data_IF_809634920086
#
_entry.id   IF_809634920086
#
_cell.length_a   1.000
_cell.length_b   1.000
_cell.length_c   1.000
_cell.angle_alpha   90.00
_cell.angle_beta   90.00
_cell.angle_gamma   90.00
#
_symmetry.space_group_name_H-M   'P 1'
#
loop_
_entity.id
_entity.type
_entity.pdbx_description
1 polymer ?
#
# COMPACT_ATOMS: atom_id res chain seq x y z
N UNK A 1 -53.01 70.34 29.15
CA UNK A 1 -52.54 68.60 28.46
C UNK A 1 -51.59 68.04 28.63
N UNK A 2 -51.80 66.96 29.76
CA UNK A 2 -50.93 66.48 29.87
C UNK A 2 -50.55 64.68 29.82
N UNK A 3 -49.36 64.91 29.19
CA UNK A 3 -48.75 64.01 29.65
C UNK A 3 -47.05 63.30 29.83
N UNK A 4 -46.62 62.94 30.68
CA UNK A 4 -45.27 63.04 31.49
C UNK A 4 -44.34 62.46 30.89
N UNK A 5 -43.24 62.94 31.35
CA UNK A 5 -41.99 62.57 30.63
C UNK A 5 -41.36 61.00 30.90
N UNK A 6 -42.13 60.47 31.98
CA UNK A 6 -41.78 59.35 32.30
C UNK A 6 -42.20 58.33 31.21
N UNK A 7 -43.65 58.31 30.30
CA UNK A 7 -44.05 57.33 29.35
C UNK A 7 -42.93 57.42 28.47
N UNK A 8 -42.48 58.03 27.80
CA UNK A 8 -41.12 58.18 26.93
C UNK A 8 -40.07 57.37 26.94
N UNK A 9 -39.20 57.16 28.35
CA UNK A 9 -38.59 56.72 28.38
C UNK A 9 -38.66 55.06 28.84
N UNK A 10 -39.93 54.74 29.42
CA UNK A 10 -40.68 53.25 29.37
C UNK A 10 -40.83 52.77 28.32
N UNK A 11 -41.16 53.59 27.24
CA UNK A 11 -41.05 52.47 25.51
C UNK A 11 -39.60 53.01 25.03
N UNK A 12 -39.00 53.39 25.32
CA UNK A 12 -37.60 53.36 25.11
C UNK A 12 -36.72 52.10 25.48
N UNK A 13 -36.89 51.85 26.56
CA UNK A 13 -36.60 50.94 27.73
C UNK A 13 -37.19 49.62 27.06
N UNK A 14 -38.78 49.26 26.82
CA UNK A 14 -39.01 48.35 26.13
C UNK A 14 -38.68 47.44 24.96
N UNK A 15 -38.56 48.77 24.32
CA UNK A 15 -37.47 48.62 22.43
C UNK A 15 -36.47 47.93 22.60
N UNK A 16 -35.76 48.72 23.41
CA UNK A 16 -34.29 47.97 23.70
C UNK A 16 -34.43 46.39 24.05
N UNK A 17 -34.86 46.40 25.08
CA UNK A 17 -35.43 45.01 25.69
C UNK A 17 -35.72 43.74 24.48
N UNK A 18 -36.83 44.66 23.84
CA UNK A 18 -37.46 43.45 22.75
C UNK A 18 -36.11 43.45 21.68
N UNK A 19 -35.35 44.07 20.97
CA UNK A 19 -34.34 44.28 20.31
C UNK A 19 -33.03 43.31 20.85
N UNK A 20 -32.68 43.05 22.26
CA UNK A 20 -31.76 41.89 22.87
C UNK A 20 -32.72 41.05 22.60
N UNK A 21 -33.49 40.17 22.71
CA UNK A 21 -34.10 38.78 22.90
C UNK A 21 -34.13 38.18 21.83
N UNK A 22 -33.93 38.40 20.52
CA UNK A 22 -33.45 38.01 18.94
C UNK A 22 -31.67 37.73 19.33
N UNK A 23 -31.06 38.34 20.09
CA UNK A 23 -29.38 37.88 19.42
C UNK A 23 -29.27 36.58 20.88
N UNK A 24 -30.34 36.45 21.74
CA UNK A 24 -30.14 34.99 22.81
C UNK A 24 -30.67 33.95 21.88
N UNK A 25 -31.59 33.72 21.13
CA UNK A 25 -32.16 32.86 20.08
C UNK A 25 -30.48 31.84 19.52
N UNK A 26 -29.75 32.79 19.35
CA UNK A 26 -28.47 32.55 18.02
C UNK A 26 -27.91 31.24 18.57
N UNK A 27 -27.71 30.88 20.03
CA UNK A 27 -26.70 30.20 20.64
C UNK A 27 -27.69 28.26 20.40
N UNK A 28 -29.21 27.88 20.51
CA UNK A 28 -29.11 27.00 20.02
C UNK A 28 -29.25 26.19 18.19
N UNK A 29 -28.94 27.40 17.32
CA UNK A 29 -28.86 26.80 16.37
C UNK A 29 -27.41 26.80 15.62
N UNK A 30 -26.28 27.50 16.28
CA UNK A 30 -25.01 27.56 16.01
C UNK A 30 -24.35 25.98 16.62
N UNK A 31 -25.18 26.11 17.47
CA UNK A 31 -25.05 24.04 18.61
C UNK A 31 -25.37 23.12 17.38
N UNK A 32 -26.80 22.84 16.87
CA UNK A 32 -27.20 22.17 16.57
C UNK A 32 -26.58 22.15 14.40
N UNK A 33 -26.22 23.49 14.21
CA UNK A 33 -25.47 23.36 13.17
C UNK A 33 -23.98 22.91 12.92
N UNK A 34 -23.32 22.71 14.52
CA UNK A 34 -21.78 22.52 14.95
C UNK A 34 -22.07 20.64 14.53
N UNK A 35 -23.22 20.20 15.62
CA UNK A 35 -23.07 19.10 15.84
C UNK A 35 -23.49 18.08 14.74
N UNK A 36 -24.47 19.05 13.69
CA UNK A 36 -24.68 18.80 12.41
C UNK A 36 -23.71 18.39 11.26
N UNK A 37 -22.41 19.07 11.84
CA UNK A 37 -20.90 19.46 10.79
C UNK A 37 -20.30 18.41 11.12
N UNK A 38 -20.13 18.14 12.44
CA UNK A 38 -19.02 17.46 12.99
C UNK A 38 -19.59 15.82 12.36
N UNK A 39 -21.07 15.40 12.72
CA UNK A 39 -21.54 14.45 12.81
C UNK A 39 -21.35 13.92 10.86
N UNK A 40 -21.96 14.62 10.00
CA UNK A 40 -21.05 14.88 8.59
C UNK A 40 -19.91 14.53 8.26
N UNK A 41 -18.75 14.93 9.10
CA UNK A 41 -17.39 15.02 9.28
C UNK A 41 -16.92 13.72 9.82
N UNK A 42 -17.76 12.98 10.84
CA UNK A 42 -17.90 11.75 11.54
C UNK A 42 -18.16 10.71 10.69
N UNK A 43 -19.20 10.84 9.35
CA UNK A 43 -19.64 9.56 9.02
C UNK A 43 -18.89 9.83 7.44
N UNK A 44 -18.60 10.62 6.72
CA UNK A 44 -18.13 10.77 5.42
C UNK A 44 -16.52 11.22 5.40
N UNK A 45 -15.80 11.96 6.22
CA UNK A 45 -14.49 12.18 6.14
C UNK A 45 -14.03 11.37 6.59
N UNK A 46 -14.20 11.41 8.01
CA UNK A 46 -13.11 10.20 9.31
C UNK A 46 -13.99 9.57 9.77
N UNK A 47 -14.76 8.07 9.32
CA UNK A 47 -15.61 7.26 9.75
C UNK A 47 -14.46 6.85 11.30
N UNK A 48 -15.60 6.94 12.40
CA UNK A 48 -14.94 6.93 13.72
C UNK A 48 -14.15 5.25 13.90
N UNK A 49 -13.59 4.87 13.69
CA UNK A 49 -13.14 3.34 14.14
C UNK A 49 -14.36 2.57 15.09
N UNK A 50 -14.57 1.84 14.42
CA UNK A 50 -15.87 0.65 15.36
C UNK A 50 -15.05 -0.51 15.79
N UNK A 51 -14.37 -0.22 17.07
CA UNK A 51 -13.56 -1.41 17.66
C UNK A 51 -14.96 -2.61 18.14
N UNK A 52 -14.63 -3.68 17.36
CA UNK A 52 -15.30 -4.44 16.87
C UNK A 52 -14.32 -5.44 18.57
N UNK A 53 -15.21 -5.66 19.79
CA UNK A 53 -15.24 -6.01 20.37
C UNK A 53 -15.51 -7.13 20.86
N UNK A 54 -16.04 -8.09 19.77
CA UNK A 54 -16.26 -9.67 19.97
C UNK A 54 -15.05 -10.16 19.04
N UNK A 55 -14.49 -9.16 18.03
CA UNK A 55 -13.26 -10.02 17.62
C UNK A 55 -12.37 -10.32 19.04
N UNK A 56 -12.22 -12.00 18.97
CA UNK A 56 -10.94 -12.63 20.17
C UNK A 56 -9.41 -12.29 19.88
N UNK A 57 -9.30 -11.77 21.24
CA UNK A 57 -8.05 -11.24 21.12
C UNK A 57 -7.05 -11.87 20.77
N UNK A 58 -6.72 -11.62 19.46
CA UNK A 58 -5.24 -12.89 19.19
C UNK A 58 -5.59 -13.35 17.60
N UNK A 59 -4.57 -13.54 16.96
CA UNK A 59 -4.24 -13.65 15.41
C UNK A 59 -4.92 -15.87 16.12
N UNK A 60 -5.73 -16.29 15.00
CA UNK A 60 -5.70 -17.63 15.27
C UNK A 60 -4.56 -18.54 15.02
N UNK A 61 -4.88 -19.21 15.27
CA UNK A 61 -3.47 -20.50 15.02
C UNK A 61 -2.90 -20.77 13.21
N UNK A 62 -4.16 -20.27 12.62
CA UNK A 62 -3.97 -20.65 11.08
C UNK A 62 -3.19 -19.40 11.05
N UNK A 63 -3.73 -18.05 11.29
CA UNK A 63 -2.65 -16.49 10.91
C UNK A 63 -1.46 -16.37 11.37
N UNK A 64 -1.74 -17.39 12.76
CA UNK A 64 -0.13 -17.23 13.80
C UNK A 64 0.76 -18.46 12.36
N UNK A 65 0.57 -19.14 11.86
CA UNK A 65 1.68 -20.01 10.82
C UNK A 65 1.48 -18.94 9.73
N UNK A 66 0.58 -18.54 8.99
CA UNK A 66 0.98 -17.27 8.15
C UNK A 66 1.80 -16.46 8.49
N UNK A 67 1.40 -15.34 9.35
CA UNK A 67 2.53 -14.33 10.07
C UNK A 67 3.60 -14.80 10.00
N UNK A 68 4.28 -16.42 10.94
CA UNK A 68 5.34 -16.62 10.94
C UNK A 68 5.98 -16.95 10.08
N UNK A 69 5.69 -17.52 8.83
CA UNK A 69 5.64 -18.16 7.69
C UNK A 69 6.21 -17.15 6.77
N UNK A 70 5.88 -15.64 6.54
CA UNK A 70 6.01 -14.66 5.73
C UNK A 70 6.54 -13.55 6.37
N UNK A 71 6.57 -13.20 7.57
CA UNK A 71 7.38 -12.00 8.40
C UNK A 71 9.29 -12.07 8.30
N UNK A 72 9.60 -13.10 7.78
CA UNK A 72 10.86 -13.04 7.28
C UNK A 72 11.18 -12.56 5.72
N UNK A 73 10.94 -13.03 4.72
CA UNK A 73 9.95 -12.62 4.10
C UNK A 73 10.18 -11.49 3.60
N UNK A 74 9.12 -11.35 4.05
CA UNK A 74 8.23 -9.55 4.25
C UNK A 74 9.44 -8.34 4.96
N UNK A 75 10.05 -8.98 5.95
CA UNK A 75 10.81 -7.96 6.73
C UNK A 75 12.34 -7.41 5.89
N UNK A 76 12.34 -8.60 4.90
CA UNK A 76 14.33 -8.44 3.66
C UNK A 76 13.00 -7.06 2.55
N UNK A 77 12.04 -7.60 1.99
CA UNK A 77 11.45 -6.40 1.01
C UNK A 77 11.04 -5.61 1.31
N UNK A 78 10.47 -5.18 3.07
CA UNK A 78 10.21 -4.24 3.25
C UNK A 78 11.43 -3.38 3.85
N UNK A 79 12.25 -3.74 4.15
CA UNK A 79 13.97 -2.89 3.76
C UNK A 79 14.76 -2.60 2.88
N UNK A 80 14.52 -3.43 1.52
CA UNK A 80 14.42 -3.16 0.57
C UNK A 80 13.65 -1.93 0.05
N UNK A 81 12.16 -1.71 0.05
CA UNK A 81 11.85 -0.35 -0.14
C UNK A 81 11.51 0.38 0.50
N UNK A 82 12.21 0.16 1.85
CA UNK A 82 12.45 1.29 2.59
C UNK A 82 13.78 2.50 2.04
N UNK A 83 14.35 1.54 1.66
CA UNK A 83 16.02 1.92 0.94
C UNK A 83 15.74 2.34 -0.29
N UNK A 84 14.91 2.07 -1.48
CA UNK A 84 15.08 2.87 -2.72
C UNK A 84 13.64 3.70 -2.38
N UNK A 85 13.17 3.80 -1.78
CA UNK A 85 11.77 4.80 -1.51
C UNK A 85 12.08 6.46 -1.45
N UNK A 86 12.93 6.57 -0.79
CA UNK A 86 13.04 7.92 -0.90
C UNK A 86 14.63 8.48 -1.52
N UNK A 87 15.28 7.36 -2.48
CA UNK A 87 15.54 7.77 -3.14
C UNK A 87 15.38 8.31 -4.77
N UNK A 88 14.95 9.58 -4.74
CA UNK A 88 14.32 10.55 -6.06
C UNK A 88 15.11 11.32 -7.16
N UNK A 89 16.63 11.03 -6.03
CA UNK A 89 17.28 11.71 -7.39
C UNK A 89 18.61 10.56 -8.00
N UNK A 90 19.09 10.88 -8.92
CA UNK A 90 20.10 9.73 -9.55
C UNK A 90 21.18 9.57 -8.95
N UNK A 91 21.37 8.23 -8.03
CA UNK A 91 22.65 7.67 -6.90
C UNK A 91 23.58 8.08 -7.47
N UNK A 92 24.53 8.17 -6.53
CA UNK A 92 26.14 7.74 -7.11
C UNK A 92 26.52 6.97 -7.18
N UNK A 93 27.85 6.19 -7.56
CA UNK A 93 28.05 4.48 -8.00
C UNK A 93 27.76 4.18 -6.04
N UNK A 94 28.86 4.60 -5.47
CA UNK A 94 28.70 4.32 -3.69
C UNK A 94 27.43 3.76 -3.70
N UNK A 95 26.62 4.82 -3.87
CA UNK A 95 24.90 3.76 -3.48
C UNK A 95 24.73 2.56 -4.03
N UNK A 96 24.90 2.79 -5.60
CA UNK A 96 24.27 1.39 -5.93
C UNK A 96 25.20 0.31 -5.40
N UNK A 97 26.08 0.57 -5.35
CA UNK A 97 27.37 -1.03 -4.52
C UNK A 97 27.02 -0.79 -3.10
N UNK A 98 26.37 0.09 -2.27
CA UNK A 98 26.32 -0.30 -0.73
C UNK A 98 24.66 -0.76 -0.64
N UNK A 99 23.76 -0.73 -1.63
CA UNK A 99 22.38 -0.96 -1.70
C UNK A 99 22.59 -2.71 -2.43
N UNK A 100 23.61 -2.99 -3.39
CA UNK A 100 23.84 -4.89 -3.46
C UNK A 100 24.21 -5.23 -2.43
N UNK A 101 25.06 -4.49 -1.44
CA UNK A 101 25.91 -5.05 -0.48
C UNK A 101 24.80 -5.43 0.84
N UNK A 102 24.07 -4.53 0.38
CA UNK A 102 22.90 -4.79 1.69
C UNK A 102 21.72 -5.57 1.38
N UNK A 103 21.29 -5.85 -0.09
CA UNK A 103 20.54 -6.94 -0.07
C UNK A 103 21.10 -7.80 -1.32
N UNK A 104 22.05 -8.43 -0.81
CA UNK A 104 22.44 -9.85 -1.99
C UNK A 104 21.60 -10.64 -2.65
N UNK A 105 20.48 -10.83 -2.66
CA UNK A 105 19.56 -11.40 -3.01
C UNK A 105 18.95 -10.65 -4.05
N UNK A 106 19.19 -9.36 -4.21
CA UNK A 106 19.08 -8.66 -5.54
C UNK A 106 19.46 -9.30 -6.57
N UNK A 107 18.83 -9.37 -7.98
CA UNK A 107 19.18 -9.75 -8.92
C UNK A 107 20.00 -8.19 -9.60
N UNK A 108 19.56 -7.74 -9.59
CA UNK A 108 19.92 -6.14 -10.23
C UNK A 108 19.44 -5.09 -9.05
N UNK A 109 20.14 -3.84 -9.24
CA UNK A 109 19.84 -2.50 -9.98
C UNK A 109 20.14 -1.41 -10.54
N UNK A 110 19.17 -0.88 -11.07
CA UNK A 110 19.61 -0.11 -12.55
C UNK A 110 19.34 1.35 -12.82
N UNK A 111 19.70 2.14 -13.03
CA UNK A 111 18.80 3.49 -13.50
C UNK A 111 19.15 3.25 -15.08
N UNK A 112 17.50 3.66 -15.78
CA UNK A 112 17.64 4.06 -17.14
C UNK A 112 16.92 5.82 -17.15
N UNK A 113 16.99 6.31 -18.07
CA UNK A 113 16.62 7.45 -18.49
C UNK A 113 14.74 7.47 -19.00
N UNK A 114 14.22 8.62 -19.54
CA UNK A 114 13.21 8.32 -19.82
C UNK A 114 12.95 7.90 -21.33
N UNK A 115 13.91 7.37 -22.21
CA UNK A 115 13.98 6.64 -23.13
C UNK A 115 14.20 5.32 -23.28
N UNK A 116 14.09 4.88 -21.77
CA UNK A 116 14.88 3.27 -21.38
C UNK A 116 16.34 3.29 -21.30
N UNK A 117 17.47 4.00 -21.38
CA UNK A 117 18.49 3.78 -22.13
C UNK A 117 18.91 3.86 -20.67
N UNK A 118 20.01 2.74 -20.59
CA UNK A 118 20.40 2.28 -19.12
C UNK A 118 21.72 3.58 -18.86
N UNK A 119 21.62 3.61 -17.89
CA UNK A 119 22.39 4.73 -17.19
C UNK A 119 23.16 4.48 -16.25
N UNK A 120 22.69 3.25 -15.39
CA UNK A 120 23.94 2.38 -14.73
C UNK A 120 23.51 1.48 -14.32
N UNK A 121 24.11 0.35 -14.07
CA UNK A 121 23.55 -0.95 -13.95
C UNK A 121 25.15 -1.89 -12.43
N UNK A 122 24.27 -2.20 -11.79
CA UNK A 122 24.80 -2.61 -10.49
C UNK A 122 23.95 -4.44 -10.44
N UNK A 123 24.79 -5.61 -10.34
CA UNK A 123 26.01 -6.12 -11.67
C UNK A 123 25.93 -5.46 -12.77
N UNK A 124 27.33 -5.66 -13.38
CA UNK A 124 27.23 -4.38 -15.10
C UNK A 124 26.47 -6.14 -15.90
N UNK A 125 26.80 -7.04 -15.47
CA UNK A 125 26.12 -8.25 -15.64
C UNK A 125 25.50 -8.98 -15.08
N UNK A 126 24.28 -8.65 -15.22
CA UNK A 126 22.80 -9.75 -14.27
C UNK A 126 22.77 -10.83 -15.29
N UNK A 127 22.47 -12.02 -14.72
CA UNK A 127 22.34 -13.26 -14.41
C UNK A 127 20.86 -13.29 -15.15
N UNK A 128 19.99 -12.17 -14.99
CA UNK A 128 18.73 -11.88 -15.78
C UNK A 128 18.50 -10.78 -15.86
N UNK A 129 18.12 -10.39 -17.13
CA UNK A 129 17.53 -9.34 -17.65
C UNK A 129 16.29 -9.02 -17.76
N UNK A 130 15.62 -7.40 -17.71
CA UNK A 130 14.27 -7.38 -17.63
C UNK A 130 13.80 -6.41 -18.79
N UNK A 131 12.70 -6.03 -19.42
CA UNK A 131 12.57 -5.09 -20.12
C UNK A 131 12.30 -4.22 -19.45
N UNK A 132 12.63 -2.85 -19.85
CA UNK A 132 12.58 -1.27 -19.25
C UNK A 132 11.34 -0.60 -19.94
N UNK A 133 11.14 -0.71 -21.43
CA UNK A 133 10.66 -0.02 -21.74
C UNK A 133 8.72 -0.01 -21.16
N UNK A 134 8.10 -1.55 -20.93
CA UNK A 134 6.53 -1.45 -20.06
C UNK A 134 6.96 -0.54 -18.44
N UNK A 135 7.65 -0.37 -18.16
CA UNK A 135 7.92 0.48 -17.10
C UNK A 135 7.25 1.82 -17.01
N UNK A 136 8.11 2.34 -18.07
CA UNK A 136 7.65 3.57 -18.71
C UNK A 136 6.45 3.84 -19.23
N UNK A 137 6.18 2.92 -19.50
CA UNK A 137 4.45 3.48 -19.71
C UNK A 137 3.69 3.66 -18.49
N UNK A 138 3.94 3.79 -17.36
CA UNK A 138 2.74 4.09 -16.05
C UNK A 138 3.24 5.57 -16.01
N UNK A 139 2.41 6.46 -15.54
CA UNK A 139 2.87 8.03 -15.26
C UNK A 139 3.41 8.37 -14.04
N UNK A 140 5.09 8.88 -14.58
CA UNK A 140 6.00 9.04 -13.43
C UNK A 140 5.85 10.44 -13.79
N UNK A 141 5.78 11.25 -12.43
CA UNK A 141 5.98 12.60 -11.99
C UNK A 141 6.18 12.96 -10.60
N UNK A 142 6.27 14.35 -10.21
CA UNK A 142 6.54 14.55 -9.03
C UNK A 142 5.49 14.21 -8.09
N UNK A 143 3.89 14.00 -8.39
CA UNK A 143 2.77 13.84 -8.07
C UNK A 143 2.61 12.32 -7.74
N UNK A 144 3.41 11.54 -8.56
CA UNK A 144 3.04 9.92 -9.12
C UNK A 144 4.37 10.09 -9.17
N UNK A 145 5.14 10.07 -7.58
CA UNK A 145 6.66 9.48 -7.14
C UNK A 145 6.80 8.40 -6.39
N UNK A 146 5.48 7.60 -5.96
CA UNK A 146 5.49 6.49 -5.25
C UNK A 146 6.01 5.05 -6.10
N UNK A 147 7.04 3.99 -4.83
CA UNK A 147 7.55 3.20 -5.81
C UNK A 147 6.01 2.33 -6.78
N UNK A 148 6.83 2.27 -7.83
CA UNK A 148 5.45 0.73 -7.90
C UNK A 148 5.81 -0.66 -8.69
N UNK A 149 5.55 -1.69 -8.04
CA UNK A 149 5.80 -3.18 -8.42
C UNK A 149 5.53 -3.09 -9.62
N UNK A 150 6.30 -4.49 -10.53
CA UNK A 150 6.39 -5.04 -11.35
C UNK A 150 6.28 -6.58 -11.42
N UNK A 151 5.65 -7.73 -12.56
CA UNK A 151 6.67 -8.67 -12.55
C UNK A 151 6.57 -8.62 -13.79
N UNK A 152 7.55 -9.60 -13.87
CA UNK A 152 8.05 -10.23 -15.55
C UNK A 152 8.60 -11.58 -15.68
N UNK A 153 8.60 -12.18 -16.81
CA UNK A 153 8.81 -13.51 -17.20
C UNK A 153 9.97 -13.38 -17.57
N UNK A 154 11.20 -14.20 -17.01
CA UNK A 154 12.03 -14.37 -18.32
C UNK A 154 12.56 -15.70 -18.63
N UNK A 155 13.39 -16.01 -19.43
CA UNK A 155 13.53 -17.53 -19.89
C UNK A 155 14.34 -17.84 -18.58
N UNK A 156 14.74 -17.42 -17.75
CA UNK A 156 15.10 -18.34 -16.49
C UNK A 156 14.20 -18.32 -15.15
N UNK A 157 13.05 -17.78 -15.29
CA UNK A 157 11.91 -17.79 -14.37
C UNK A 157 11.30 -16.08 -14.29
N UNK A 158 10.56 -16.10 -13.56
CA UNK A 158 9.99 -14.68 -13.19
C UNK A 158 11.09 -14.00 -12.41
N UNK A 159 10.62 -12.49 -12.67
CA UNK A 159 11.21 -11.48 -11.94
C UNK A 159 9.93 -10.30 -11.55
N UNK A 160 10.42 -10.32 -10.21
CA UNK A 160 9.66 -8.86 -9.35
C UNK A 160 10.46 -7.70 -9.39
N UNK A 161 10.07 -6.89 -9.52
CA UNK A 161 10.23 -5.19 -10.57
C UNK A 161 9.72 -4.20 -9.30
N UNK A 162 10.68 -3.78 -8.52
CA UNK A 162 10.48 -2.43 -8.19
C UNK A 162 10.85 -0.63 -8.78
N UNK A 163 10.12 -0.01 -9.19
CA UNK A 163 10.56 1.02 -9.86
C UNK A 163 10.11 2.44 -9.15
N UNK A 164 11.17 3.26 -9.07
CA UNK A 164 10.55 4.88 -8.54
C UNK A 164 11.59 5.93 -9.47
N UNK A 165 10.65 6.79 -9.62
CA UNK A 165 11.30 7.96 -10.60
C UNK A 165 12.32 8.66 -9.58
N UNK A 166 13.53 9.13 -10.42
CA UNK A 166 14.20 10.11 -9.87
C UNK A 166 14.33 11.39 -10.76
N UNK A 167 14.53 12.65 -10.28
CA UNK A 167 14.50 13.59 -10.67
C UNK A 167 15.71 14.50 -10.75
N UNK A 168 15.73 15.73 -11.72
CA UNK A 168 16.54 16.86 -11.44
C UNK A 168 15.72 18.39 -11.63
N UNK A 169 16.38 19.08 -10.92
CA UNK A 169 15.75 20.06 -10.76
C UNK A 169 13.76 20.12 -10.87
N UNK A 170 13.05 19.17 -10.56
CA UNK A 170 12.09 18.81 -10.51
C UNK A 170 11.73 18.15 -11.41
N UNK A 171 12.32 18.20 -12.65
CA UNK A 171 12.34 17.46 -13.44
C UNK A 171 12.37 16.19 -13.54
N UNK A 172 11.40 15.15 -14.02
CA UNK A 172 11.36 13.71 -14.60
C UNK A 172 12.93 12.94 -15.57
N UNK A 173 13.54 12.53 -14.94
CA UNK A 173 15.11 12.46 -15.57
C UNK A 173 14.65 10.64 -16.17
N UNK A 174 14.19 9.70 -15.46
CA UNK A 174 14.27 8.28 -15.70
C UNK A 174 13.88 7.48 -14.21
N UNK A 175 13.85 6.37 -14.09
CA UNK A 175 13.68 5.06 -13.44
C UNK A 175 14.70 4.63 -12.55
N UNK A 176 15.02 4.53 -11.58
CA UNK A 176 15.92 3.46 -10.15
C UNK A 176 14.77 2.34 -10.17
N UNK A 177 15.51 1.13 -11.04
CA UNK A 177 14.91 -0.30 -10.85
C UNK A 177 15.22 -1.21 -9.93
N UNK A 178 14.81 -1.43 -8.92
CA UNK A 178 15.54 -2.99 -8.48
C UNK A 178 14.45 -4.29 -9.19
N UNK A 179 15.55 -5.20 -9.41
CA UNK A 179 14.44 -6.50 -9.55
C UNK A 179 15.64 -7.81 -9.29
N UNK A 180 14.38 -8.89 -8.73
CA UNK A 180 15.15 -10.15 -8.21
C UNK A 180 14.28 -11.33 -8.66
N UNK A 181 14.89 -12.52 -8.19
CA UNK A 181 14.25 -13.75 -8.49
C UNK A 181 13.04 -14.06 -7.24
N UNK A 182 11.87 -14.00 -7.37
CA UNK A 182 10.95 -14.66 -6.22
C UNK A 182 12.36 -16.14 -5.14
N UNK A 183 12.34 -16.48 -5.96
CA UNK A 183 13.35 -17.72 -5.62
C UNK A 183 14.43 -17.39 -4.28
N UNK A 184 14.64 -16.07 -4.20
CA UNK A 184 15.54 -15.83 -3.64
C UNK A 184 15.01 -15.28 -2.18
N UNK A 185 13.85 -14.66 -2.34
CA UNK A 185 13.50 -14.08 -1.22
C UNK A 185 12.80 -15.74 -0.27
N UNK A 186 12.29 -16.63 -1.32
CA UNK A 186 11.82 -17.60 -0.39
C UNK A 186 12.64 -18.70 0.40
N UNK A 187 14.46 -18.78 0.15
CA UNK A 187 15.15 -19.13 1.01
C UNK A 187 15.06 -18.12 2.40
N UNK A 188 14.54 -17.49 2.81
CA UNK A 188 13.83 -16.75 4.11
C UNK A 188 13.00 -17.41 4.47
N UNK A 189 12.16 -18.15 3.74
CA UNK A 189 10.74 -18.56 4.59
C UNK A 189 10.79 -19.81 5.72
N UNK A 190 9.98 -20.00 6.12
CA UNK A 190 10.13 -21.44 7.75
C UNK A 190 9.57 -22.94 6.75
N UNK A 191 8.99 -22.83 5.84
CA UNK A 191 8.65 -23.73 5.45
C UNK A 191 8.15 -23.47 3.79
N UNK A 192 9.17 -23.32 3.09
CA UNK A 192 9.26 -23.04 1.65
C UNK A 192 7.78 -23.88 0.76
N UNK A 193 7.99 -25.32 1.25
CA UNK A 193 7.50 -26.29 0.68
C UNK A 193 6.14 -26.64 0.78
N UNK A 194 5.28 -25.32 1.15
CA UNK A 194 4.20 -25.21 1.39
C UNK A 194 3.56 -23.44 0.91
N UNK A 195 4.54 -23.20 0.76
CA UNK A 195 4.18 -21.79 0.12
C UNK A 195 3.39 -21.69 -1.10
N UNK A 196 3.08 -20.68 -1.87
CA UNK A 196 2.96 -20.12 -3.12
C UNK A 196 2.91 -19.04 -3.11
N UNK A 197 3.58 -18.21 -4.26
CA UNK A 197 3.74 -16.94 -4.58
C UNK A 197 2.93 -16.59 -5.86
N UNK A 198 2.14 -15.62 -5.78
CA UNK A 198 1.82 -14.82 -7.24
C UNK A 198 1.70 -13.33 -7.03
N UNK A 199 2.12 -13.12 -7.88
CA UNK A 199 1.57 -11.20 -8.16
C UNK A 199 0.60 -11.24 -9.13
N UNK A 200 -0.37 -10.33 -8.99
CA UNK A 200 -1.43 -10.21 -9.87
C UNK A 200 -2.53 -11.33 -10.47
N UNK A 201 -2.11 -12.41 -9.62
CA UNK A 201 -2.46 -13.89 -10.07
C UNK A 201 -1.51 -14.55 -11.12
N UNK A 202 -0.64 -14.40 -11.41
CA UNK A 202 0.34 -15.27 -11.75
C UNK A 202 1.56 -15.97 -11.01
N UNK A 203 1.81 -17.04 -11.22
CA UNK A 203 2.41 -17.84 -9.99
C UNK A 203 4.10 -17.64 -10.61
N UNK A 204 4.45 -17.06 -9.07
CA UNK A 204 5.82 -16.74 -8.92
C UNK A 204 6.90 -17.90 -8.70
N UNK A 205 6.34 -18.59 -8.18
CA UNK A 205 6.87 -19.49 -7.16
C UNK A 205 5.93 -20.82 -6.13
N UNK A 206 5.99 -21.87 -6.47
CA UNK A 206 5.66 -22.95 -5.58
C UNK A 206 6.34 -23.96 -5.00
N UNK A 207 5.97 -23.89 -3.94
CA UNK A 207 6.73 -25.05 -3.18
C UNK A 207 5.86 -26.45 -2.81
N UNK A 208 4.46 -26.17 -3.05
CA UNK A 208 3.48 -27.33 -3.23
C UNK A 208 3.39 -28.21 -4.23
N UNK A 209 2.39 -28.98 -5.17
CA UNK A 209 2.59 -29.88 -5.97
C UNK A 209 1.73 -29.08 -7.15
N UNK A 210 1.50 -29.55 -7.95
CA UNK A 210 1.16 -28.83 -9.44
C UNK A 210 0.18 -28.22 -9.29
N UNK A 211 -1.39 -29.54 -8.52
CA UNK A 211 -2.30 -29.23 -8.59
C UNK A 211 -2.97 -27.76 -7.39
N UNK A 212 -2.67 -28.28 -6.49
CA UNK A 212 -2.52 -27.12 -5.26
C UNK A 212 -2.21 -25.50 -6.26
N UNK A 213 -0.94 -25.46 -6.87
CA UNK A 213 -0.03 -24.25 -7.70
C UNK A 213 -1.60 -23.60 -8.38
N UNK A 214 -2.04 -24.72 -9.35
CA UNK A 214 -3.26 -24.42 -10.04
C UNK A 214 -4.02 -23.70 -9.72
N UNK A 215 -4.79 -24.53 -8.85
CA UNK A 215 -5.88 -24.05 -7.39
C UNK A 215 -5.57 -22.65 -7.42
N UNK A 216 -4.09 -22.24 -6.87
CA UNK A 216 -4.00 -20.68 -6.58
C UNK A 216 -4.45 -19.95 -7.59
N UNK A 217 -3.65 -20.15 -8.77
CA UNK A 217 -3.63 -19.40 -9.81
C UNK A 217 -4.82 -18.95 -10.30
N UNK A 218 -6.04 -20.11 -10.38
CA UNK A 218 -7.31 -20.24 -10.80
C UNK A 218 -7.91 -19.42 -9.38
N UNK A 219 -7.58 -19.00 -8.43
CA UNK A 219 -8.71 -18.30 -7.39
C UNK A 219 -8.92 -17.23 -7.80
N UNK A 220 -10.22 -16.83 -7.81
CA UNK A 220 -11.14 -15.71 -7.95
C UNK A 220 -10.13 -14.48 -6.81
N UNK A 221 -8.81 -14.27 -7.66
CA UNK A 221 -8.27 -12.79 -6.54
C UNK A 221 -9.09 -11.34 -6.67
N UNK A 222 -9.62 -10.93 -7.43
CA UNK A 222 -10.02 -9.92 -7.88
C UNK A 222 -11.49 -9.98 -6.82
N UNK A 223 -12.01 -10.65 -5.95
CA UNK A 223 -12.50 -11.31 -5.56
C UNK A 223 -12.49 -11.14 -4.13
N UNK A 224 -11.07 -11.75 -3.99
CA UNK A 224 -10.78 -11.82 -2.55
C UNK A 224 -10.04 -10.97 -1.94
N UNK A 225 -9.60 -10.16 -3.38
CA UNK A 225 -8.79 -8.71 -2.55
C UNK A 225 -9.50 -7.51 -2.45
N UNK A 226 -10.94 -7.69 -2.87
CA UNK A 226 -12.06 -6.69 -2.40
C UNK A 226 -12.21 -6.64 -0.92
N UNK A 227 -11.17 -5.13 -0.76
CA UNK A 227 -11.47 -4.63 1.05
C UNK A 227 -10.60 -5.40 1.87
N UNK A 228 -9.70 -6.82 1.38
CA UNK A 228 -8.81 -8.11 2.26
C UNK A 228 -7.93 -7.67 1.71
N UNK A 229 -6.73 -7.93 2.66
CA UNK A 229 -5.02 -7.74 2.26
C UNK A 229 -4.64 -9.35 3.41
N UNK A 230 -5.75 -10.46 3.41
CA UNK A 230 -5.43 -11.64 3.84
C UNK A 230 -6.87 -12.26 4.14
N UNK A 231 -7.05 -13.69 4.11
CA UNK A 231 -8.00 -14.42 4.11
C UNK A 231 -7.50 -15.97 4.25
N UNK A 232 -8.35 -16.81 3.79
CA UNK A 232 -8.52 -18.50 3.62
C UNK A 232 -9.41 -18.17 2.36
N UNK A 233 -8.93 -19.33 1.68
CA UNK A 233 -9.25 -20.07 0.45
C UNK A 233 -9.26 -21.61 0.65
N UNK A 234 -10.55 -21.59 0.11
CA UNK A 234 -10.61 -23.39 0.17
C UNK A 234 -10.93 -23.85 -1.19
N UNK A 235 -10.96 -25.22 -2.03
CA UNK A 235 -11.09 -25.75 -3.04
C UNK A 235 -11.70 -27.18 -1.90
N UNK A 236 -12.15 -28.01 -3.06
CA UNK A 236 -12.35 -29.20 -2.38
C UNK A 236 -11.21 -30.44 -2.10
N UNK A 237 -10.10 -30.07 -2.26
CA UNK A 237 -9.01 -30.62 -1.91
C UNK A 237 -7.65 -30.23 -1.17
N UNK A 238 -7.71 -28.36 -1.39
CA UNK A 238 -6.88 -27.57 -0.03
C UNK A 238 -7.39 -26.61 0.55
N UNK A 239 -6.86 -26.21 1.58
CA UNK A 239 -7.29 -24.90 1.84
C UNK A 239 -5.85 -23.94 2.50
N UNK A 240 -5.81 -22.99 1.61
CA UNK A 240 -4.72 -21.53 1.60
C UNK A 240 -4.84 -20.81 2.77
N UNK A 241 -3.84 -19.95 3.33
CA UNK A 241 -4.37 -19.06 4.42
C UNK A 241 -3.35 -17.72 3.35
N UNK A 242 -3.81 -16.87 2.66
CA UNK A 242 -3.35 -16.21 2.14
C UNK A 242 -2.67 -14.71 2.64
N UNK A 243 -2.25 -13.60 2.21
CA UNK A 243 -2.03 -12.54 2.67
C UNK A 243 -1.37 -11.44 1.48
N UNK A 244 -1.72 -10.59 0.91
CA UNK A 244 -1.61 -9.46 0.07
C UNK A 244 -0.56 -8.63 0.28
N UNK A 245 0.64 -8.42 -0.15
CA UNK A 245 1.45 -7.10 -0.02
C UNK A 245 1.21 -6.03 -1.23
N UNK A 246 0.85 -4.85 -0.80
CA UNK A 246 0.70 -3.50 -1.79
C UNK A 246 2.30 -3.51 -2.52
N UNK A 247 2.56 -3.52 -3.54
CA UNK A 247 4.00 -2.53 -3.95
C UNK A 247 3.54 -1.97 -4.84
N UNK A 248 3.31 -0.35 -4.55
CA UNK A 248 2.60 0.72 -5.38
C UNK A 248 1.12 -0.37 -6.05
N UNK A 249 1.25 -0.43 -7.29
CA UNK A 249 -0.04 -1.25 -7.63
C UNK A 249 -0.27 -2.75 -7.71
N UNK A 250 0.95 -3.08 -7.61
CA UNK A 250 0.99 -4.49 -7.71
C UNK A 250 0.93 -5.30 -6.54
N UNK A 251 0.22 -6.58 -6.42
CA UNK A 251 -0.48 -6.99 -5.39
C UNK A 251 0.32 -8.63 -5.57
N UNK A 252 1.30 -8.30 -4.68
CA UNK A 252 2.06 -9.66 -4.48
C UNK A 252 1.94 -10.52 -3.06
N UNK A 253 0.78 -11.43 -3.75
CA UNK A 253 0.36 -12.37 -2.67
C UNK A 253 1.27 -13.61 -1.99
N UNK A 254 1.41 -14.03 -1.22
CA UNK A 254 1.87 -14.92 -0.62
C UNK A 254 0.32 -15.73 0.44
N UNK A 255 0.75 -17.28 -0.02
CA UNK A 255 -0.25 -18.28 0.53
C UNK A 255 0.61 -19.22 1.12
N UNK A 256 -0.18 -19.70 2.38
CA UNK A 256 0.64 -20.97 3.09
C UNK A 256 -0.93 -22.51 2.68
N UNK A 257 -0.24 -23.28 2.18
CA UNK A 257 -1.14 -24.55 2.18
C UNK A 257 -1.30 -25.12 3.82
N UNK A 258 -2.47 -25.06 4.19
CA UNK A 258 -3.13 -25.62 5.09
C UNK A 258 -3.13 -27.55 5.52
N UNK A 259 -2.45 -27.85 6.64
CA UNK A 259 -2.75 -28.93 6.24
C UNK A 259 -4.59 -29.34 6.70
N UNK A 260 -4.81 -30.80 5.92
CA UNK A 260 -6.17 -30.77 6.55
C UNK A 260 -6.54 -31.24 7.42
#
# INVERSE_FOLDING_TARGET
>A
MFMTRQTLSRFCLLAVIALLLPALAGCSTTQKAWDRTTDIYDTYLDPKPEIDLDRRPGLSRKEQVLAVQFSLIDQHLESALRTLAPQDRFPSEAWFLNFQSQFPWMTSIMAVDTQGQMLAQYPEHPLKTIQTPPLLDHEWSMLHRGLQGFAQQTPLGPELIMAGPFFRDGIWQGLLVAHFDPRRLVEFATSPDRLVMLASGELLWSGVDQEAAQEMQDAPWDQLLRGNVHGQWSTQAHTFSWMARPIGNLRLIYAVALPN
#
